data_IF_965491463489
#
_entry.id   IF_965491463489
#
_cell.length_a   1.000
_cell.length_b   1.000
_cell.length_c   1.000
_cell.angle_alpha   90.00
_cell.angle_beta   90.00
_cell.angle_gamma   90.00
#
_symmetry.space_group_name_H-M   'P 1'
#
loop_
_entity.id
_entity.type
_entity.pdbx_description
1 polymer ?
#
# COMPACT_ATOMS: atom_id res chain seq x y z
N UNK A 1 14.37 0.25 19.34
CA UNK A 1 12.54 -0.41 19.65
C UNK A 1 12.77 -1.69 19.04
N UNK A 2 11.76 -2.69 19.67
CA UNK A 2 11.70 -3.83 19.43
C UNK A 2 10.81 -4.61 17.93
N UNK A 3 11.58 -4.96 16.95
CA UNK A 3 10.65 -4.85 15.94
C UNK A 3 9.29 -5.70 16.53
N UNK A 4 8.58 -4.85 15.67
CA UNK A 4 7.15 -5.46 15.92
C UNK A 4 6.08 -6.04 14.79
N UNK A 5 5.55 -6.94 14.83
CA UNK A 5 4.45 -7.28 13.35
C UNK A 5 2.91 -7.16 13.77
N UNK A 6 2.11 -6.30 13.22
CA UNK A 6 0.73 -6.36 13.50
C UNK A 6 0.12 -6.41 12.38
N UNK A 7 -1.35 -7.39 12.45
CA UNK A 7 -1.73 -7.84 11.77
C UNK A 7 -3.30 -6.91 11.76
N UNK A 8 -3.80 -6.13 10.88
CA UNK A 8 -5.06 -5.76 10.79
C UNK A 8 -6.06 -6.40 10.84
N UNK A 9 -7.24 -6.40 11.46
CA UNK A 9 -8.22 -7.03 11.42
C UNK A 9 -9.18 -6.68 10.08
N UNK A 10 -9.12 -7.36 8.94
CA UNK A 10 -9.76 -7.51 7.91
C UNK A 10 -10.65 -7.98 7.28
N UNK A 11 -11.08 -9.01 7.67
CA UNK A 11 -11.92 -10.31 7.93
C UNK A 11 -11.22 -10.89 7.24
N UNK A 12 -11.93 -11.01 5.62
CA UNK A 12 -10.75 -12.06 4.54
C UNK A 12 -9.50 -11.45 4.12
N UNK A 13 -8.39 -12.50 3.64
CA UNK A 13 -7.39 -11.96 3.46
C UNK A 13 -6.37 -11.42 4.25
N UNK A 14 -5.33 -10.45 3.65
CA UNK A 14 -4.30 -10.26 4.67
C UNK A 14 -3.53 -8.73 4.96
N UNK A 15 -3.48 -8.32 5.79
CA UNK A 15 -2.57 -7.09 5.80
C UNK A 15 -1.67 -7.37 6.65
N UNK A 16 -0.52 -6.96 6.86
CA UNK A 16 0.65 -7.05 8.04
C UNK A 16 1.36 -5.72 7.94
N UNK A 17 1.56 -5.04 8.58
CA UNK A 17 2.97 -3.84 8.81
C UNK A 17 3.62 -4.97 9.57
N UNK A 18 5.22 -5.19 9.10
CA UNK A 18 6.32 -4.81 10.39
C UNK A 18 6.65 -3.76 10.05
N UNK A 19 7.57 -3.49 11.26
CA UNK A 19 7.90 -2.28 11.74
C UNK A 19 9.30 -2.71 12.75
N UNK A 20 10.85 -2.54 11.73
CA UNK A 20 11.87 -2.86 12.35
C UNK A 20 12.40 -2.77 13.68
N UNK A 21 12.98 -3.38 14.03
CA UNK A 21 13.77 -2.95 15.56
C UNK A 21 15.22 -1.67 15.44
N UNK A 22 15.45 -1.66 13.79
CA UNK A 22 16.53 -0.87 13.47
C UNK A 22 16.77 1.03 14.36
N UNK A 23 17.51 1.53 13.98
CA UNK A 23 17.71 3.27 13.94
C UNK A 23 16.41 3.64 13.43
N UNK A 24 16.18 3.57 12.71
CA UNK A 24 15.15 4.12 11.41
C UNK A 24 13.64 3.90 11.28
N UNK A 25 13.54 2.44 12.23
CA UNK A 25 12.33 1.93 12.64
C UNK A 25 11.59 1.88 11.62
N UNK A 26 12.12 1.20 10.51
CA UNK A 26 11.71 0.75 9.03
C UNK A 26 10.41 0.42 8.98
N UNK A 27 9.71 0.33 8.20
CA UNK A 27 8.72 -0.36 7.68
C UNK A 27 8.39 -1.28 6.51
N UNK A 28 7.01 -2.33 6.45
CA UNK A 28 7.05 -3.33 5.66
C UNK A 28 5.75 -3.79 5.22
N UNK A 29 5.19 -2.87 5.07
CA UNK A 29 3.76 -3.27 4.80
C UNK A 29 3.17 -4.67 3.94
N UNK A 30 2.72 -5.82 3.99
CA UNK A 30 2.25 -7.22 3.66
C UNK A 30 1.08 -7.12 3.34
N UNK A 31 0.69 -6.96 2.09
CA UNK A 31 -0.80 -6.82 1.44
C UNK A 31 -1.54 -5.93 2.30
N UNK A 32 -2.54 -5.51 1.28
CA UNK A 32 -4.10 -4.74 2.04
C UNK A 32 -5.07 -5.54 1.51
N UNK A 33 -6.16 -5.12 2.50
CA UNK A 33 -7.40 -5.53 2.37
C UNK A 33 -8.13 -4.33 3.13
N UNK A 34 -8.51 -3.07 3.03
CA UNK A 34 -9.10 -1.89 3.27
C UNK A 34 -10.27 -2.24 2.66
N UNK A 35 -11.41 -2.51 3.32
CA UNK A 35 -12.60 -2.72 2.66
C UNK A 35 -13.11 -1.23 2.89
N UNK A 36 -14.41 -0.83 2.25
CA UNK A 36 -14.88 0.80 1.70
C UNK A 36 -15.85 1.20 2.62
N UNK A 37 -16.37 -0.10 3.67
CA UNK A 37 -16.98 0.35 5.35
C UNK A 37 -16.29 0.21 5.99
N UNK A 38 -14.57 -0.03 6.29
CA UNK A 38 -13.93 0.65 7.14
C UNK A 38 -13.34 1.99 7.18
N UNK A 39 -14.35 2.36 5.78
CA UNK A 39 -14.04 3.82 5.62
C UNK A 39 -15.00 5.06 6.15
N UNK A 40 -16.19 4.54 7.05
CA UNK A 40 -17.12 4.70 6.96
C UNK A 40 -17.14 5.54 8.73
N UNK A 41 -17.19 6.43 8.98
CA UNK A 41 -16.87 7.06 10.35
C UNK A 41 -18.23 6.86 11.12
N UNK A 42 -19.06 6.44 10.49
CA UNK A 42 -20.76 6.11 11.54
C UNK A 42 -20.72 4.47 11.44
N UNK A 43 -19.86 4.18 10.45
CA UNK A 43 -19.93 2.75 10.73
C UNK A 43 -19.55 1.46 11.80
N UNK A 44 -19.36 0.43 11.86
CA UNK A 44 -19.31 -0.60 13.01
C UNK A 44 -18.20 -1.02 12.34
N UNK A 45 -17.56 -0.80 11.45
CA UNK A 45 -16.15 -1.62 10.92
C UNK A 45 -15.04 -0.75 11.61
N UNK A 46 -13.84 -1.43 12.45
CA UNK A 46 -12.46 -0.73 12.33
C UNK A 46 -11.90 -0.20 11.11
N UNK A 47 -11.50 0.65 11.45
CA UNK A 47 -10.92 2.25 10.60
C UNK A 47 -9.45 1.29 10.52
N UNK A 48 -8.95 0.87 9.86
CA UNK A 48 -7.80 -0.19 9.52
C UNK A 48 -6.94 1.34 8.65
N UNK A 49 -7.28 2.50 8.27
CA UNK A 49 -6.89 3.01 7.52
C UNK A 49 -5.98 4.13 8.24
N UNK A 50 -6.93 4.33 9.12
CA UNK A 50 -6.52 5.14 10.23
C UNK A 50 -5.40 4.46 11.09
N UNK A 51 -5.88 3.56 11.82
CA UNK A 51 -4.67 2.85 12.26
C UNK A 51 -3.22 2.33 11.80
N UNK A 52 -3.25 1.91 10.45
CA UNK A 52 -2.06 1.98 9.65
C UNK A 52 -1.52 3.60 9.76
N UNK A 53 -2.06 4.80 9.52
CA UNK A 53 -1.32 5.94 9.88
C UNK A 53 -0.99 6.42 10.75
N UNK A 54 -1.69 5.94 12.21
CA UNK A 54 -0.66 6.28 13.57
C UNK A 54 0.55 5.45 13.49
N UNK A 55 0.88 4.35 13.03
CA UNK A 55 1.66 4.35 13.17
C UNK A 55 2.81 3.85 11.92
N UNK A 56 2.97 4.78 10.94
CA UNK A 56 3.17 5.15 9.91
C UNK A 56 4.44 6.59 10.44
N UNK A 57 5.57 6.98 9.93
CA UNK A 57 6.53 8.13 9.57
C UNK A 57 5.96 8.88 8.94
N UNK A 58 6.20 10.24 8.33
CA UNK A 58 6.11 11.21 7.79
C UNK A 58 7.30 11.61 6.82
N UNK A 59 7.12 12.04 5.85
CA UNK A 59 8.59 12.58 5.07
C UNK A 59 8.41 14.06 5.40
N UNK A 60 9.82 14.78 4.74
CA UNK A 60 9.97 15.68 4.89
C UNK A 60 8.65 17.01 4.05
N UNK A 61 7.86 16.65 3.52
CA UNK A 61 7.03 17.20 2.81
C UNK A 61 5.94 16.42 3.78
N UNK A 62 5.93 16.45 4.84
CA UNK A 62 4.12 15.61 5.87
C UNK A 62 3.54 14.49 4.88
N UNK A 63 4.06 13.91 4.20
CA UNK A 63 3.22 12.84 3.83
C UNK A 63 3.34 11.85 4.23
N UNK A 64 2.29 10.58 4.89
CA UNK A 64 2.45 9.27 5.66
C UNK A 64 3.24 8.46 4.26
N UNK A 65 4.05 7.63 4.86
CA UNK A 65 4.94 6.44 4.24
C UNK A 65 5.14 5.35 4.47
N UNK A 66 5.32 4.26 3.93
CA UNK A 66 5.75 3.09 4.35
C UNK A 66 7.17 2.38 3.66
N UNK A 67 8.00 2.33 4.07
CA UNK A 67 9.53 1.92 3.34
C UNK A 67 9.46 1.08 2.27
N UNK A 68 8.51 -0.13 2.51
CA UNK A 68 8.53 -0.97 1.17
C UNK A 68 7.33 -1.62 1.60
N UNK A 69 6.47 -1.76 0.53
CA UNK A 69 5.13 -2.77 0.08
C UNK A 69 5.70 -3.60 -0.39
N UNK A 70 5.02 -5.10 -0.04
CA UNK A 70 4.93 -6.08 -0.66
C UNK A 70 3.02 -6.44 -0.65
N UNK A 71 3.29 -7.40 -2.27
CA UNK A 71 2.21 -7.54 -2.65
C UNK A 71 2.28 -9.17 -2.77
N UNK A 72 1.91 -10.25 -2.22
CA UNK A 72 1.68 -11.69 -1.80
C UNK A 72 1.02 -12.22 -3.50
N UNK A 73 0.41 -11.65 -3.76
CA UNK A 73 -0.60 -11.65 -5.57
C UNK A 73 -1.63 -11.06 -5.46
N UNK A 74 -1.95 -11.15 -6.90
CA UNK A 74 -3.17 -9.93 -6.96
C UNK A 74 -4.91 -10.07 -6.95
N UNK A 75 -4.97 -11.14 -6.21
CA UNK A 75 -6.29 -11.31 -5.27
C UNK A 75 -7.03 -9.91 -4.62
N UNK A 76 -8.40 -9.85 -4.92
CA UNK A 76 -8.82 -8.61 -4.30
C UNK A 76 -8.71 -8.62 -3.44
N UNK A 77 -8.55 -9.48 -2.19
CA UNK A 77 -8.82 -9.53 -0.75
C UNK A 77 -7.18 -9.31 -0.09
N UNK A 78 -6.56 -8.82 -0.89
CA UNK A 78 -4.72 -8.71 -0.78
C UNK A 78 -4.04 -7.46 -1.45
N UNK A 79 -5.35 -6.74 -1.88
CA UNK A 79 -5.13 -5.17 -2.87
C UNK A 79 -6.05 -4.64 -2.57
N UNK A 80 -6.91 -4.81 -2.20
CA UNK A 80 -8.49 -3.67 -2.45
C UNK A 80 -8.33 -2.42 -1.43
N UNK A 81 -8.35 -1.93 -1.64
CA UNK A 81 -8.24 -0.18 -1.39
C UNK A 81 -6.89 0.60 -1.39
N UNK A 82 -6.16 0.03 -2.19
CA UNK A 82 -4.80 0.55 -3.18
C UNK A 82 -4.90 1.58 -3.18
N UNK A 83 -5.69 1.88 -4.33
CA UNK A 83 -5.69 3.01 -5.62
C UNK A 83 -6.52 4.36 -4.82
N UNK A 84 -6.94 3.55 -3.14
CA UNK A 84 -7.92 5.17 -2.69
C UNK A 84 -6.91 5.36 -1.40
N UNK A 85 -6.00 4.19 -0.63
CA UNK A 85 -5.60 5.07 0.53
C UNK A 85 -3.84 4.74 -0.13
N UNK A 86 -3.24 4.92 -1.38
CA UNK A 86 -2.01 4.80 -1.35
C UNK A 86 -1.65 5.89 -3.11
N UNK A 87 -0.78 6.32 -2.95
CA UNK A 87 -0.22 7.14 -4.10
C UNK A 87 0.66 6.03 -5.29
N UNK A 88 0.18 6.08 -6.23
CA UNK A 88 0.99 5.19 -7.61
C UNK A 88 1.34 6.65 -8.69
N UNK A 89 2.70 6.23 -9.07
CA UNK A 89 2.67 7.19 -9.99
C UNK A 89 4.55 8.02 -9.37
N UNK A 90 4.99 8.59 -9.86
CA UNK A 90 5.86 9.79 -9.46
C UNK A 90 5.48 10.38 -7.78
N UNK A 91 6.87 10.40 -7.39
CA UNK A 91 6.59 11.51 -5.94
C UNK A 91 6.48 13.14 -6.10
N UNK A 92 6.68 13.48 -7.68
CA UNK A 92 6.80 14.34 -7.77
C UNK A 92 4.83 14.96 -8.64
N UNK A 93 4.86 14.10 -8.61
CA UNK A 93 2.98 14.22 -9.11
C UNK A 93 2.20 13.84 -7.52
N UNK A 94 2.45 14.24 -6.36
CA UNK A 94 2.00 13.63 -5.42
C UNK A 94 0.44 14.56 -5.17
N UNK A 95 -0.72 14.24 -5.72
CA UNK A 95 -1.53 15.02 -5.78
C UNK A 95 -2.27 15.84 -4.07
N UNK A 96 -1.80 15.38 -3.17
CA UNK A 96 -2.37 15.34 -1.44
C UNK A 96 -1.21 16.22 -0.92
N UNK A 97 -0.51 17.05 -1.03
CA UNK A 97 0.21 18.02 -0.60
C UNK A 97 -0.47 19.06 0.23
N UNK A 98 -1.92 19.44 -0.08
CA UNK A 98 -2.40 20.51 0.33
C UNK A 98 -3.50 19.90 1.08
N UNK A 99 -3.89 18.44 1.23
CA UNK A 99 -4.87 18.18 1.87
C UNK A 99 -4.62 17.86 3.55
N UNK A 100 -5.60 17.65 3.90
CA UNK A 100 -5.35 17.10 5.44
C UNK A 100 -4.76 15.81 5.78
N UNK A 101 -3.58 15.38 6.48
CA UNK A 101 -3.08 14.01 6.92
C UNK A 101 -4.12 13.13 6.68
N UNK A 102 -5.18 12.82 7.29
CA UNK A 102 -5.86 11.71 7.70
C UNK A 102 -6.75 11.62 5.75
N UNK A 103 -6.52 12.49 4.67
CA UNK A 103 -7.11 12.60 3.43
C UNK A 103 -5.97 12.18 2.76
N UNK A 104 -4.49 12.48 3.14
CA UNK A 104 -3.34 12.09 2.45
C UNK A 104 -3.12 10.70 1.89
N UNK A 105 -2.93 10.32 0.44
CA UNK A 105 -2.46 8.95 0.30
C UNK A 105 -1.33 8.57 0.92
N UNK A 106 -1.09 7.57 1.17
CA UNK A 106 0.37 6.79 1.52
C UNK A 106 1.49 6.64 0.72
N UNK A 107 2.37 7.01 0.67
CA UNK A 107 3.45 7.09 -0.13
C UNK A 107 4.00 5.51 -0.26
N UNK A 108 4.68 5.03 -1.08
CA UNK A 108 4.91 3.79 -1.43
C UNK A 108 6.60 3.95 -1.94
N UNK A 109 7.77 3.78 -0.90
CA UNK A 109 9.07 4.03 -1.18
C UNK A 109 9.82 3.01 -2.29
N UNK A 110 9.70 1.87 -1.86
CA UNK A 110 10.01 0.64 -2.46
C UNK A 110 8.46 -0.35 -2.78
N UNK A 111 8.81 -0.96 -4.30
CA UNK A 111 7.93 -2.03 -4.07
C UNK A 111 8.64 -3.71 -3.93
N UNK A 112 8.16 -4.37 -3.66
CA UNK A 112 8.50 -6.01 -3.37
C UNK A 112 7.31 -6.87 -4.42
N UNK A 113 7.79 -6.95 -6.00
CA UNK A 113 6.40 -7.54 -6.44
C UNK A 113 6.90 -8.67 -7.34
N UNK A 114 6.38 -10.06 -7.48
CA UNK A 114 6.96 -10.68 -8.18
C UNK A 114 6.26 -10.67 -10.06
N UNK A 115 6.68 -10.46 -11.05
CA UNK A 115 5.94 -10.47 -12.05
C UNK A 115 4.81 -12.11 -12.27
N UNK A 116 5.53 -12.61 -11.87
CA UNK A 116 4.83 -14.14 -12.34
C UNK A 116 3.12 -13.99 -11.80
N UNK A 117 3.46 -12.96 -10.81
CA UNK A 117 1.47 -13.34 -10.48
C UNK A 117 0.41 -12.77 -11.05
N UNK A 118 0.82 -11.82 -12.27
CA UNK A 118 0.29 -11.24 -12.98
C UNK A 118 0.16 -11.40 -14.13
N UNK A 119 1.25 -12.84 -14.73
CA UNK A 119 1.05 -13.87 -15.45
C UNK A 119 0.01 -14.73 -15.96
N UNK A 120 -0.94 -14.78 -14.66
CA UNK A 120 -1.70 -15.82 -14.49
C UNK A 120 -3.25 -14.83 -15.18
N UNK A 121 -2.74 -13.81 -15.21
CA UNK A 121 -4.60 -12.92 -15.62
C UNK A 121 -4.96 -13.90 -17.06
N UNK A 122 -5.95 -13.94 -17.13
CA UNK A 122 -6.76 -14.12 -17.99
C UNK A 122 -7.92 -13.92 -17.68
N UNK A 123 -9.03 -14.63 -19.24
CA UNK A 123 -10.42 -13.86 -19.41
C UNK A 123 -11.47 -14.50 -18.08
N UNK A 124 -10.41 -15.80 -17.96
CA UNK A 124 -11.43 -16.76 -16.64
C UNK A 124 -10.57 -16.11 -15.19
N UNK A 125 -9.65 -15.78 -15.15
CA UNK A 125 -9.40 -14.43 -14.15
C UNK A 125 -8.68 -13.47 -14.12
N UNK A 126 -9.43 -12.66 -14.34
CA UNK A 126 -9.62 -11.31 -14.53
C UNK A 126 -9.19 -10.67 -13.23
N UNK A 127 -7.55 -9.54 -13.07
CA UNK A 127 -7.46 -9.06 -11.91
C UNK A 127 -8.51 -7.69 -11.63
N UNK A 128 -8.72 -7.25 -10.60
CA UNK A 128 -9.65 -6.21 -9.95
C UNK A 128 -8.86 -5.32 -10.48
N UNK A 129 -9.75 -3.74 -10.27
CA UNK A 129 -9.41 -2.70 -10.57
C UNK A 129 -7.60 -2.03 -9.65
N UNK A 130 -7.70 -2.47 -8.51
CA UNK A 130 -6.31 -2.18 -7.54
C UNK A 130 -5.36 -3.32 -8.11
N UNK A 131 -5.12 -4.49 -8.24
CA UNK A 131 -4.53 -5.17 -8.84
C UNK A 131 -4.18 -4.63 -10.68
N UNK A 132 -4.72 -4.27 -11.20
CA UNK A 132 -4.29 -3.56 -12.34
C UNK A 132 -3.54 -2.52 -12.47
N UNK A 133 -3.92 -1.17 -10.86
CA UNK A 133 -3.27 -0.32 -10.91
C UNK A 133 -1.90 -0.44 -10.29
N UNK A 134 -1.79 -1.92 -9.38
CA UNK A 134 -0.57 -1.90 -9.22
C UNK A 134 0.34 -2.83 -10.03
N UNK A 135 0.01 -3.45 -11.12
CA UNK A 135 0.85 -3.77 -11.90
C UNK A 135 1.20 -2.83 -12.67
N UNK A 136 0.19 -1.64 -13.33
CA UNK A 136 1.06 -0.49 -14.04
C UNK A 136 2.37 0.29 -12.91
N UNK A 137 2.23 0.31 -11.44
CA UNK A 137 2.93 0.93 -10.85
C UNK A 137 4.03 0.22 -10.64
N UNK A 138 4.10 -1.20 -10.78
CA UNK A 138 5.42 -1.80 -11.04
C UNK A 138 6.09 -1.74 -12.10
N UNK A 139 5.45 -2.00 -13.19
CA UNK A 139 5.91 -1.79 -14.45
C UNK A 139 6.71 -0.83 -15.05
N UNK A 140 5.98 1.21 -14.58
CA UNK A 140 6.66 2.00 -14.45
C UNK A 140 7.70 2.33 -13.73
N UNK A 141 7.75 1.50 -12.36
CA UNK A 141 9.02 1.51 -11.46
C UNK A 141 10.27 0.74 -12.37
N UNK A 142 10.07 -0.61 -13.09
CA UNK A 142 10.60 -1.56 -13.71
C UNK A 142 11.64 -0.78 -14.43
N UNK A 143 10.72 0.23 -15.53
CA UNK A 143 10.99 0.64 -16.28
C UNK A 143 12.15 1.83 -16.57
N UNK A 144 11.37 2.69 -14.92
CA UNK A 144 12.41 4.05 -14.80
C UNK A 144 13.50 3.63 -14.34
N UNK A 145 13.93 2.72 -14.01
CA UNK A 145 15.34 1.32 -13.17
C UNK A 145 16.17 1.64 -14.36
N UNK A 146 15.54 0.28 -15.70
CA UNK A 146 15.77 0.52 -16.69
C UNK A 146 16.51 1.67 -17.59
N UNK A 147 15.91 2.76 -17.62
CA UNK A 147 15.78 3.93 -17.94
C UNK A 147 17.15 4.77 -18.06
N UNK A 148 17.49 4.20 -16.38
CA UNK A 148 18.55 4.86 -15.42
C UNK A 148 20.10 4.46 -15.55
N UNK A 149 20.19 2.72 -16.21
CA UNK A 149 21.04 2.08 -16.77
C UNK A 149 21.77 2.32 -17.91
#
# INVERSE_FOLDING_TARGET
MPTTLIFFPVDNGDMTLIKFGDADATTLLIDMNIRQDADDPDGEARDVAKDLRDRLKKDKNGRPYVDAFLLSHPDQDHCRGLTRHFHLGPPGEYPDDKKDYKEKKIVIREIWSSPIVFRRASKAHTLCDDASAFNVEARRRVQLNRDQE
#
